data_IF_175906245664
#
_entry.id   IF_175906245664
#
_cell.length_a   1.000
_cell.length_b   1.000
_cell.length_c   1.000
_cell.angle_alpha   90.00
_cell.angle_beta   90.00
_cell.angle_gamma   90.00
#
_symmetry.space_group_name_H-M   'P 1'
#
loop_
_entity.id
_entity.type
_entity.pdbx_description
1 polymer ?
#
# COMPACT_ATOMS: atom_id res chain seq x y z
N UNK A 1 0.63 -19.25 22.04
CA UNK A 1 0.52 -19.06 20.61
C UNK A 1 -0.35 -19.44 19.77
N UNK A 2 -0.84 -18.71 19.11
CA UNK A 2 -1.69 -18.39 18.11
C UNK A 2 -1.32 -19.32 16.98
N UNK A 3 -2.15 -20.51 16.36
CA UNK A 3 -2.01 -21.25 15.18
C UNK A 3 -2.64 -20.56 13.57
N UNK A 4 -1.50 -20.40 12.88
CA UNK A 4 -1.79 -19.87 11.75
C UNK A 4 -2.95 -19.98 10.85
N UNK A 5 -3.35 -21.35 11.10
CA UNK A 5 -4.46 -22.30 10.34
C UNK A 5 -5.73 -21.54 10.44
N UNK A 6 -6.68 -21.64 9.19
CA UNK A 6 -8.10 -20.90 9.54
C UNK A 6 -8.50 -21.11 10.67
N UNK A 7 -8.68 -22.65 11.30
CA UNK A 7 -8.98 -22.99 12.11
C UNK A 7 -8.65 -22.54 13.32
N UNK A 8 -7.13 -21.79 13.46
CA UNK A 8 -6.40 -21.18 14.57
C UNK A 8 -7.22 -20.10 14.38
N UNK A 9 -7.37 -18.94 13.53
CA UNK A 9 -7.70 -17.75 13.32
C UNK A 9 -9.37 -17.55 13.47
N UNK A 10 -10.09 -18.43 13.66
CA UNK A 10 -11.23 -18.20 14.11
C UNK A 10 -11.66 -18.57 15.34
N UNK A 11 -10.31 -19.18 16.22
CA UNK A 11 -10.26 -19.62 17.69
C UNK A 11 -9.89 -18.21 18.37
N UNK A 12 -8.96 -17.62 17.56
CA UNK A 12 -8.62 -16.22 18.29
C UNK A 12 -8.67 -15.44 19.00
N UNK A 13 -11.05 -15.12 18.47
CA UNK A 13 -10.96 -14.49 20.01
C UNK A 13 -11.47 -15.75 21.12
N UNK A 14 -11.32 -16.87 20.83
CA UNK A 14 -11.21 -17.99 22.39
C UNK A 14 -10.07 -18.02 22.69
N UNK A 15 -9.34 -17.75 21.86
CA UNK A 15 -7.67 -17.50 23.20
C UNK A 15 -7.45 -16.19 23.92
N UNK A 16 -8.29 -15.38 22.75
CA UNK A 16 -8.11 -13.86 23.53
C UNK A 16 -9.08 -14.11 25.31
N UNK A 17 -10.09 -14.59 25.03
CA UNK A 17 -10.79 -14.52 26.53
C UNK A 17 -10.35 -16.03 27.40
N UNK A 18 -9.16 -16.81 27.21
CA UNK A 18 -8.26 -17.39 28.11
C UNK A 18 -7.92 -16.58 28.49
N UNK A 19 -6.94 -15.36 27.73
CA UNK A 19 -6.07 -14.22 28.14
C UNK A 19 -6.61 -13.76 29.38
N UNK A 20 -7.75 -12.90 28.89
CA UNK A 20 -8.84 -12.34 29.45
C UNK A 20 -9.02 -12.76 31.17
N UNK A 21 -9.37 -14.56 31.01
CA UNK A 21 -9.82 -15.28 32.38
C UNK A 21 -8.97 -15.48 33.25
N UNK A 22 -7.15 -15.92 32.88
CA UNK A 22 -6.14 -15.79 33.40
C UNK A 22 -5.87 -14.91 33.75
N UNK A 23 -5.80 -13.44 33.49
CA UNK A 23 -5.55 -12.04 33.92
C UNK A 23 -6.79 -11.93 35.14
N UNK A 24 -7.90 -12.25 34.77
CA UNK A 24 -8.84 -11.74 36.01
C UNK A 24 -8.75 -12.81 37.05
N UNK A 25 -8.13 -13.95 37.00
CA UNK A 25 -7.58 -14.57 38.09
C UNK A 25 -6.31 -14.44 38.86
N UNK A 26 -5.55 -13.25 38.69
CA UNK A 26 -4.46 -12.70 39.15
C UNK A 26 -4.31 -11.07 39.46
N UNK A 27 -6.10 -10.66 39.49
CA UNK A 27 -6.02 -9.29 39.96
C UNK A 27 -5.27 -8.41 38.57
N UNK A 28 -5.22 -9.15 37.35
CA UNK A 28 -5.00 -8.39 36.32
C UNK A 28 -5.26 -7.64 35.21
N UNK A 29 -5.60 -6.74 34.40
CA UNK A 29 -6.20 -6.42 33.13
C UNK A 29 -4.89 -6.52 31.95
N UNK A 30 -5.47 -7.19 30.88
CA UNK A 30 -5.62 -7.31 29.20
C UNK A 30 -6.00 -6.40 28.53
N UNK A 31 -4.92 -5.50 27.97
CA UNK A 31 -5.86 -4.45 27.03
C UNK A 31 -5.09 -5.23 25.19
N UNK A 32 -6.31 -4.97 24.60
CA UNK A 32 -6.30 -5.67 23.26
C UNK A 32 -5.70 -4.82 22.50
N UNK A 33 -5.33 -3.17 22.84
CA UNK A 33 -4.56 -2.70 21.60
C UNK A 33 -2.51 -2.95 22.61
N UNK A 34 -2.37 -4.10 23.16
CA UNK A 34 -1.31 -4.53 23.64
C UNK A 34 -0.86 -5.93 23.12
N UNK A 35 -2.85 -6.71 21.95
CA UNK A 35 -2.31 -7.70 21.60
C UNK A 35 -1.52 -7.82 20.64
N UNK A 36 -1.33 -8.52 19.92
CA UNK A 36 -0.02 -8.95 18.65
C UNK A 36 0.02 -9.64 18.22
N UNK A 37 -0.30 -9.69 16.69
CA UNK A 37 -0.41 -11.22 15.85
C UNK A 37 0.76 -11.38 15.37
N UNK A 38 1.21 -12.07 14.91
CA UNK A 38 2.56 -12.19 13.86
C UNK A 38 2.03 -12.68 12.78
N UNK A 39 2.39 -11.93 11.40
CA UNK A 39 2.74 -12.27 10.27
C UNK A 39 3.59 -12.35 9.31
N UNK A 40 3.62 -12.91 8.48
CA UNK A 40 5.15 -13.36 7.51
C UNK A 40 4.52 -12.75 6.26
N UNK A 41 5.33 -11.96 5.62
CA UNK A 41 4.71 -11.67 3.99
C UNK A 41 6.33 -11.28 3.33
N UNK A 42 6.15 -10.99 1.96
CA UNK A 42 6.70 -10.55 1.45
C UNK A 42 5.78 -9.89 -0.55
N UNK A 43 6.22 -8.21 -0.08
CA UNK A 43 5.56 -7.32 -0.76
C UNK A 43 6.85 -7.11 -2.27
N UNK A 44 5.69 -7.14 -3.43
CA UNK A 44 6.56 -6.29 -4.89
C UNK A 44 5.23 -5.15 -5.09
N UNK A 45 6.14 -4.51 -6.02
CA UNK A 45 4.91 -3.58 -6.71
C UNK A 45 3.64 -4.38 -7.65
N UNK A 46 4.73 -5.46 -8.22
CA UNK A 46 3.06 -6.19 -8.85
C UNK A 46 2.95 -7.73 -7.93
N UNK A 47 1.79 -8.20 -7.72
CA UNK A 47 1.74 -9.71 -7.26
C UNK A 47 2.98 -11.03 -8.03
N UNK A 48 2.73 -10.87 -9.43
CA UNK A 48 3.54 -11.97 -10.59
C UNK A 48 5.10 -11.66 -9.96
N UNK A 49 5.69 -10.12 -9.54
CA UNK A 49 7.33 -10.02 -9.11
C UNK A 49 7.13 -10.83 -7.45
N UNK A 50 6.24 -10.61 -6.54
CA UNK A 50 6.27 -11.26 -5.65
C UNK A 50 6.91 -12.48 -5.37
N UNK A 51 5.25 -13.26 -6.64
CA UNK A 51 5.68 -14.82 -6.15
C UNK A 51 6.97 -14.98 -6.52
N UNK A 52 7.41 -14.51 -8.05
CA UNK A 52 8.81 -14.76 -8.68
C UNK A 52 9.73 -14.92 -7.79
N UNK A 53 9.80 -13.71 -6.71
CA UNK A 53 11.15 -13.48 -5.90
C UNK A 53 11.00 -14.12 -4.60
N UNK A 54 9.97 -14.42 -3.74
CA UNK A 54 9.33 -15.61 -2.83
C UNK A 54 9.28 -17.27 -3.02
N UNK A 55 8.75 -17.92 -3.85
CA UNK A 55 8.48 -19.06 -4.50
C UNK A 55 9.95 -19.93 -4.07
N UNK A 56 11.08 -20.02 -4.54
CA UNK A 56 11.97 -20.24 -4.07
C UNK A 56 12.64 -20.68 -2.91
N UNK A 57 12.50 -19.36 -2.22
CA UNK A 57 13.03 -19.42 -0.38
C UNK A 57 11.80 -19.91 0.00
N UNK A 58 10.49 -19.86 0.06
CA UNK A 58 9.41 -20.32 0.69
C UNK A 58 9.45 -21.81 0.48
N UNK A 59 9.69 -22.40 -0.94
CA UNK A 59 9.59 -23.81 -0.88
C UNK A 59 11.02 -24.63 0.01
N UNK A 60 12.08 -23.59 -0.52
CA UNK A 60 13.34 -24.25 0.68
C UNK A 60 12.79 -24.13 2.38
N UNK A 61 12.13 -23.20 2.62
CA UNK A 61 11.98 -22.72 4.44
C UNK A 61 10.78 -23.71 4.52
N UNK A 62 9.79 -24.24 3.73
CA UNK A 62 8.73 -25.44 3.64
C UNK A 62 9.66 -26.92 3.98
N UNK A 63 9.99 -27.40 2.78
CA UNK A 63 10.57 -28.70 3.21
C UNK A 63 11.51 -29.02 3.72
N UNK A 64 12.73 -28.17 4.06
CA UNK A 64 14.30 -28.04 4.90
C UNK A 64 13.59 -27.43 6.82
N UNK A 65 12.78 -26.74 7.03
CA UNK A 65 12.42 -26.05 8.35
C UNK A 65 11.29 -27.04 8.61
N UNK A 66 9.87 -26.40 8.02
CA UNK A 66 8.98 -27.35 8.81
C UNK A 66 8.17 -28.38 8.52
N UNK A 67 9.47 -29.47 7.31
CA UNK A 67 9.12 -30.91 7.13
C UNK A 67 9.94 -31.64 7.89
N UNK A 68 11.27 -31.04 7.42
CA UNK A 68 12.74 -32.21 8.10
C UNK A 68 13.06 -31.78 9.19
N UNK A 69 13.27 -30.59 9.81
CA UNK A 69 13.56 -30.14 10.74
C UNK A 69 12.69 -29.92 12.29
N UNK A 70 11.98 -29.47 11.96
CA UNK A 70 11.06 -28.95 12.80
C UNK A 70 9.68 -30.60 12.67
N UNK A 71 9.30 -31.13 11.77
CA UNK A 71 8.71 -32.27 11.44
C UNK A 71 7.51 -32.05 11.68
N UNK A 72 6.73 -30.85 11.19
CA UNK A 72 5.38 -30.41 12.00
C UNK A 72 4.36 -31.28 11.28
N UNK A 73 3.71 -31.36 12.50
CA UNK A 73 2.43 -32.86 12.29
C UNK A 73 1.70 -32.10 10.80
N UNK A 74 1.76 -33.54 9.72
CA UNK A 74 0.87 -33.48 8.48
C UNK A 74 1.49 -32.66 7.38
N UNK A 75 2.42 -32.19 7.98
CA UNK A 75 3.18 -31.52 6.89
C UNK A 75 4.11 -32.26 5.93
N UNK A 76 3.62 -32.19 4.69
CA UNK A 76 4.62 -32.96 3.78
C UNK A 76 5.66 -32.48 2.70
N UNK A 77 6.91 -32.94 2.35
CA UNK A 77 7.32 -32.54 0.98
C UNK A 77 6.71 -31.92 0.10
N UNK A 78 6.97 -31.15 -0.56
CA UNK A 78 5.99 -30.36 -1.60
C UNK A 78 7.30 -30.08 -2.73
N UNK A 79 7.30 -30.96 -4.13
CA UNK A 79 8.25 -30.52 -4.97
C UNK A 79 7.90 -29.93 -5.95
N UNK A 80 6.57 -29.48 -6.37
CA UNK A 80 5.94 -28.01 -7.18
C UNK A 80 6.22 -26.79 -6.04
N UNK A 81 7.04 -25.58 -5.94
CA UNK A 81 6.88 -24.60 -5.65
C UNK A 81 6.00 -23.77 -6.27
N UNK A 82 5.21 -23.69 -6.87
CA UNK A 82 4.02 -22.95 -7.38
C UNK A 82 3.02 -23.68 -6.64
N UNK A 83 2.72 -24.89 -6.60
CA UNK A 83 2.02 -25.80 -6.01
C UNK A 83 2.00 -24.96 -4.72
N UNK A 84 2.98 -25.21 -3.84
CA UNK A 84 3.01 -24.88 -2.33
C UNK A 84 2.66 -23.40 -2.43
N UNK A 85 3.11 -22.54 -3.12
CA UNK A 85 3.02 -20.95 -3.29
C UNK A 85 1.51 -20.92 -3.40
N UNK A 86 0.54 -21.68 -4.36
CA UNK A 86 -0.57 -22.00 -4.33
C UNK A 86 -1.63 -22.03 -2.78
N UNK A 87 -0.29 -23.50 -2.29
CA UNK A 87 -1.41 -23.55 -0.81
C UNK A 87 -0.86 -22.51 0.03
N UNK A 88 -0.27 -21.82 0.01
CA UNK A 88 0.53 -20.43 1.05
C UNK A 88 -0.81 -19.27 0.94
N UNK A 89 -0.88 -18.81 -0.59
CA UNK A 89 -0.87 -17.49 -0.88
C UNK A 89 -2.81 -17.66 -0.98
N UNK A 90 -3.47 -18.67 -0.69
CA UNK A 90 -4.80 -18.74 -0.66
C UNK A 90 -5.40 -18.16 0.62
N UNK A 91 -6.64 -17.56 0.93
CA UNK A 91 -7.45 -17.10 2.12
C UNK A 91 -7.67 -18.41 2.47
N UNK A 92 -7.60 -18.74 3.70
CA UNK A 92 -8.21 -19.51 3.92
C UNK A 92 -7.43 -21.35 4.23
N UNK A 93 -5.56 -21.02 3.85
CA UNK A 93 -4.90 -22.07 3.51
C UNK A 93 -4.24 -21.99 4.88
N UNK A 94 -3.31 -23.17 5.26
CA UNK A 94 -2.87 -23.45 6.49
C UNK A 94 -1.67 -23.16 7.07
N UNK A 95 -1.17 -22.04 6.58
CA UNK A 95 -0.51 -20.54 7.05
C UNK A 95 -0.84 -19.66 6.47
N UNK A 96 -2.09 -19.31 8.01
CA UNK A 96 -3.20 -17.93 7.48
C UNK A 96 -2.81 -16.59 7.86
N UNK A 97 -1.09 -16.51 8.03
CA UNK A 97 -1.41 -15.19 8.03
C UNK A 97 0.24 -14.58 7.36
N UNK A 98 0.33 -15.49 5.65
CA UNK A 98 1.72 -15.48 5.17
C UNK A 98 0.91 -14.58 3.70
N UNK A 99 1.75 -13.60 3.44
CA UNK A 99 1.20 -12.57 2.49
C UNK A 99 2.14 -12.56 1.47
N UNK A 100 2.22 -13.11 0.37
CA UNK A 100 2.90 -12.82 -1.25
C UNK A 100 2.27 -12.00 -2.08
N UNK A 101 2.66 -10.68 -2.30
CA UNK A 101 1.71 -10.02 -3.47
C UNK A 101 1.68 -8.69 -3.05
N UNK A 102 0.96 -7.60 -2.63
CA UNK A 102 1.18 -6.08 -3.00
C UNK A 102 0.65 -5.79 -1.94
N UNK A 103 1.38 -4.58 -1.63
CA UNK A 103 0.65 -3.63 -0.19
C UNK A 103 -1.00 -3.65 0.00
N UNK A 104 -1.64 -3.19 -0.77
CA UNK A 104 -2.64 -2.97 -0.86
C UNK A 104 -3.55 -4.89 -0.78
N UNK A 105 -2.86 -5.60 -1.22
CA UNK A 105 -3.36 -7.26 -0.72
C UNK A 105 -3.47 -7.07 0.93
N UNK A 106 -1.63 -6.73 1.44
CA UNK A 106 -1.77 -6.62 2.70
C UNK A 106 -2.52 -5.88 3.44
N UNK A 107 -2.84 -4.69 3.33
CA UNK A 107 -3.73 -3.99 3.90
C UNK A 107 -5.18 -4.62 4.32
N UNK A 108 -5.68 -5.20 3.17
CA UNK A 108 -6.65 -5.83 2.81
C UNK A 108 -6.55 -7.14 3.87
N UNK A 109 -5.83 -8.27 3.77
CA UNK A 109 -5.89 -9.37 4.69
C UNK A 109 -5.57 -8.77 6.50
N UNK A 110 -4.58 -7.77 6.35
CA UNK A 110 -4.97 -7.14 8.03
C UNK A 110 -6.26 -6.40 8.68
N UNK A 111 -6.78 -5.82 7.80
CA UNK A 111 -8.01 -5.56 8.38
C UNK A 111 -9.17 -7.02 7.99
N UNK A 112 -8.81 -7.55 7.39
CA UNK A 112 -10.20 -8.93 7.28
C UNK A 112 -9.05 -9.26 8.69
N UNK A 113 -8.23 -9.99 8.79
CA UNK A 113 -7.55 -10.09 10.35
C UNK A 113 -8.88 -9.52 11.31
N UNK A 114 -8.52 -7.92 11.35
CA UNK A 114 -9.16 -7.21 12.87
C UNK A 114 -10.19 -7.77 12.53
N UNK A 115 -11.11 -7.77 11.37
CA UNK A 115 -12.78 -8.42 11.54
C UNK A 115 -12.86 -9.22 12.03
N UNK A 116 -12.51 -10.65 11.88
CA UNK A 116 -12.49 -11.92 11.99
C UNK A 116 -12.27 -12.14 13.03
N UNK A 117 -10.82 -11.86 14.02
CA UNK A 117 -10.20 -11.30 15.74
C UNK A 117 -11.06 -10.55 16.36
N UNK A 118 -11.97 -9.60 16.09
CA UNK A 118 -12.64 -8.06 17.09
C UNK A 118 -11.80 -7.27 17.32
N UNK A 119 -10.32 -7.19 16.25
CA UNK A 119 -9.35 -6.20 15.99
C UNK A 119 -8.54 -6.70 17.53
N UNK A 120 -6.64 -6.35 17.30
CA UNK A 120 -5.32 -6.04 17.93
C UNK A 120 -5.09 -4.61 17.60
N UNK A 121 -3.91 -4.87 18.08
CA UNK A 121 -3.38 -3.51 18.50
C UNK A 121 -1.78 -3.42 17.66
N UNK A 122 -1.19 -4.70 17.25
CA UNK A 122 -0.24 -5.16 16.64
C UNK A 122 -0.23 -5.93 15.73
N UNK A 123 0.34 -5.93 14.34
CA UNK A 123 1.16 -6.62 13.67
C UNK A 123 2.27 -6.67 14.22
N UNK A 124 3.10 -8.18 14.20
CA UNK A 124 4.43 -7.89 14.01
C UNK A 124 5.05 -9.02 12.88
N UNK A 125 5.82 -8.31 12.59
CA UNK A 125 6.15 -9.08 10.72
C UNK A 125 7.40 -10.01 11.58
N UNK A 126 6.92 -11.34 10.82
CA UNK A 126 8.22 -13.09 11.26
C UNK A 126 9.24 -12.33 9.93
N UNK A 127 9.97 -12.08 10.86
CA UNK A 127 11.71 -12.53 9.73
C UNK A 127 11.75 -14.31 9.01
N UNK A 128 11.88 -14.04 7.64
CA UNK A 128 11.89 -15.21 7.25
C UNK A 128 12.82 -14.47 6.00
N UNK A 129 13.52 -15.91 4.98
CA UNK A 129 14.60 -16.20 4.20
C UNK A 129 13.61 -16.74 2.69
N UNK A 130 12.66 -16.38 2.66
CA UNK A 130 11.95 -16.47 1.16
C UNK A 130 12.39 -15.57 0.04
N UNK A 131 13.25 -14.74 0.08
CA UNK A 131 13.95 -13.81 -1.02
C UNK A 131 15.13 -13.60 -0.48
N UNK A 132 15.69 -12.86 -1.58
CA UNK A 132 16.99 -12.13 -1.62
C UNK A 132 17.17 -10.89 -0.40
N UNK A 133 18.16 -10.45 -0.40
CA UNK A 133 18.54 -9.41 0.78
C UNK A 133 17.81 -8.16 0.28
N UNK A 134 18.15 -7.59 -0.94
CA UNK A 134 17.40 -6.77 -1.67
C UNK A 134 16.40 -6.73 -2.15
N UNK A 135 15.46 -7.86 -2.15
CA UNK A 135 14.10 -7.95 -2.40
C UNK A 135 13.62 -7.93 -0.87
N UNK A 136 13.75 -8.44 -0.31
CA UNK A 136 13.65 -8.53 1.34
C UNK A 136 13.59 -7.38 1.88
N UNK A 137 14.76 -5.98 1.71
CA UNK A 137 14.44 -4.97 2.20
C UNK A 137 13.49 -3.72 1.18
N UNK A 138 13.15 -4.02 0.33
CA UNK A 138 12.48 -3.62 -0.59
C UNK A 138 10.81 -4.09 -0.18
N UNK A 139 10.47 -4.89 0.16
CA UNK A 139 9.31 -5.88 0.54
C UNK A 139 9.16 -4.68 1.76
N UNK A 140 10.18 -4.48 3.07
CA UNK A 140 10.20 -3.79 3.99
C UNK A 140 9.86 -2.63 4.51
N UNK A 141 10.56 -1.91 2.98
CA UNK A 141 9.95 -0.73 2.67
C UNK A 141 8.49 -0.33 2.02
N UNK A 142 8.15 -1.38 1.42
CA UNK A 142 7.06 -1.18 0.69
C UNK A 142 5.63 -1.35 1.67
N UNK A 143 6.09 -1.99 2.92
CA UNK A 143 5.17 -2.03 3.73
C UNK A 143 5.16 -1.01 4.68
N UNK A 144 6.49 0.03 5.01
CA UNK A 144 6.28 0.59 5.80
C UNK A 144 5.85 2.38 5.44
N UNK A 145 6.04 2.07 3.92
CA UNK A 145 5.85 3.14 3.35
C UNK A 145 3.91 3.35 2.81
N UNK A 146 3.44 1.95 2.51
CA UNK A 146 2.04 2.01 1.89
C UNK A 146 1.02 0.89 2.59
N UNK A 147 1.89 0.59 3.59
CA UNK A 147 0.80 -0.45 4.14
C UNK A 147 0.74 0.63 6.00
N UNK A 148 1.28 0.74 6.55
CA UNK A 148 1.65 1.41 7.89
C UNK A 148 0.62 2.60 8.02
N UNK A 149 1.10 3.56 6.93
CA UNK A 149 0.16 4.77 6.81
C UNK A 149 -1.55 4.60 6.37
N UNK A 150 -1.32 4.01 5.65
CA UNK A 150 -3.18 3.33 5.25
C UNK A 150 -3.91 2.37 6.55
N UNK A 151 -3.19 1.46 7.35
CA UNK A 151 -3.99 0.90 8.74
C UNK A 151 -4.03 1.68 9.58
N UNK A 152 -2.88 2.65 9.71
CA UNK A 152 -2.99 3.79 11.07
C UNK A 152 -3.79 4.83 10.65
N UNK A 153 -4.37 5.46 9.81
CA UNK A 153 -5.20 6.45 8.99
C UNK A 153 -4.27 7.49 9.01
N UNK A 154 -2.71 7.72 8.74
CA UNK A 154 -1.48 8.82 8.84
C UNK A 154 -2.57 9.68 7.44
N UNK A 155 -2.79 9.38 6.18
CA UNK A 155 -3.44 9.40 4.88
C UNK A 155 -4.53 10.21 4.89
N UNK A 156 -5.68 9.57 5.76
CA UNK A 156 -7.08 10.00 5.93
C UNK A 156 -7.61 10.90 5.82
N UNK A 157 -7.17 12.58 6.70
CA UNK A 157 -8.04 13.37 6.67
C UNK A 157 -7.63 14.10 5.29
N UNK A 158 -5.74 13.75 4.68
CA UNK A 158 -5.43 14.41 3.39
C UNK A 158 -6.46 13.74 1.97
N UNK A 159 -6.40 12.36 2.07
CA UNK A 159 -7.54 12.31 1.08
C UNK A 159 -8.89 12.58 0.94
N UNK A 160 -9.40 12.95 2.07
CA UNK A 160 -10.63 13.21 2.57
C UNK A 160 -10.82 14.92 1.98
N UNK A 161 -9.83 15.43 2.67
CA UNK A 161 -9.47 17.03 1.97
C UNK A 161 -9.48 17.11 0.22
N UNK A 162 -8.28 15.97 -0.35
CA UNK A 162 -7.99 16.43 -1.18
C UNK A 162 -9.60 16.01 -2.68
N UNK A 163 -10.17 15.14 -1.74
CA UNK A 163 -11.61 14.48 -2.29
C UNK A 163 -12.74 15.63 -2.19
N UNK A 164 -12.59 16.42 -1.23
CA UNK A 164 -13.39 17.73 -1.29
C UNK A 164 -13.09 18.86 -1.99
N UNK A 165 -12.21 18.91 -2.37
CA UNK A 165 -11.41 20.42 -3.26
C UNK A 165 -11.82 19.30 -4.54
N UNK A 166 -11.78 18.39 -4.96
CA UNK A 166 -11.99 17.76 -6.47
C UNK A 166 -13.20 17.90 -6.48
N UNK A 167 -14.15 17.43 -5.79
CA UNK A 167 -15.71 17.66 -5.89
C UNK A 167 -16.10 18.78 -6.19
N UNK A 168 -15.61 19.86 -5.15
CA UNK A 168 -16.08 21.34 -5.07
C UNK A 168 -15.27 22.52 -5.94
N UNK A 169 -14.41 21.88 -6.83
CA UNK A 169 -13.44 22.85 -7.21
C UNK A 169 -13.87 24.03 -8.68
N UNK A 170 -15.84 23.68 -8.81
CA UNK A 170 -16.24 24.66 -9.47
C UNK A 170 -16.69 25.65 -8.71
N UNK A 171 -17.09 25.50 -7.66
CA UNK A 171 -17.28 26.25 -6.86
C UNK A 171 -16.15 26.90 -6.59
N UNK A 172 -15.34 26.25 -5.40
CA UNK A 172 -13.86 26.54 -5.19
C UNK A 172 -12.95 27.80 -6.66
N UNK A 173 -12.82 27.46 -7.35
CA UNK A 173 -12.54 28.28 -8.77
C UNK A 173 -13.07 29.54 -8.94
N UNK A 174 -14.53 29.52 -8.35
CA UNK A 174 -15.24 30.98 -9.14
C UNK A 174 -15.13 31.83 -7.74
N UNK A 175 -15.39 31.15 -6.71
CA UNK A 175 -15.04 32.46 -5.78
C UNK A 175 -13.34 32.41 -5.54
N UNK A 176 -13.16 31.66 -5.79
CA UNK A 176 -10.75 32.18 -6.15
C UNK A 176 -10.76 33.53 -6.68
N UNK A 177 -11.51 32.99 -8.24
CA UNK A 177 -11.99 34.26 -8.98
C UNK A 177 -12.45 35.70 -8.90
N UNK A 178 -13.52 35.32 -8.40
CA UNK A 178 -14.46 36.36 -7.49
C UNK A 178 -13.63 37.35 -6.24
N UNK A 179 -12.77 36.39 -5.62
CA UNK A 179 -11.80 37.06 -4.48
C UNK A 179 -10.66 37.75 -5.14
N UNK A 180 -10.15 37.44 -5.86
CA UNK A 180 -8.88 37.70 -7.11
C UNK A 180 -9.35 39.09 -7.50
N UNK A 181 -10.75 39.37 -8.62
CA UNK A 181 -11.32 40.07 -9.01
C UNK A 181 -11.47 41.30 -8.52
N UNK A 182 -11.89 41.01 -7.04
CA UNK A 182 -12.07 42.45 -5.73
C UNK A 182 -11.33 42.80 -5.60
N UNK A 183 -9.55 41.98 -4.96
CA UNK A 183 -8.87 42.54 -4.93
C UNK A 183 -7.84 43.28 -5.63
N UNK A 184 -8.35 43.06 -6.69
CA UNK A 184 -7.52 43.84 -8.25
C UNK A 184 -8.20 45.26 -8.09
N UNK A 185 -9.59 44.98 -8.07
CA UNK A 185 -10.30 46.04 -8.34
C UNK A 185 -10.03 47.16 -7.10
N UNK A 186 -10.05 46.81 -6.18
CA UNK A 186 -9.21 47.59 -4.96
C UNK A 186 -7.85 48.20 -4.68
N UNK A 187 -7.18 48.01 -5.42
CA UNK A 187 -5.78 48.37 -5.90
C UNK A 187 -5.05 48.94 -7.53
N UNK A 188 -5.19 49.89 -7.60
CA UNK A 188 -4.81 50.89 -8.58
C UNK A 188 -3.67 50.40 -9.75
N UNK A 189 -2.38 49.54 -8.65
CA UNK A 189 -1.26 49.59 -9.51
C UNK A 189 -1.28 47.47 -9.99
N UNK A 190 -2.27 47.06 -9.31
CA UNK A 190 -2.80 45.52 -9.98
C UNK A 190 -4.12 45.54 -10.82
N UNK A 191 -4.80 47.05 -11.03
CA UNK A 191 -5.70 47.06 -12.20
C UNK A 191 -4.80 47.18 -13.31
N UNK A 192 -3.86 48.13 -13.57
CA UNK A 192 -3.01 48.86 -14.28
C UNK A 192 -2.16 47.32 -14.95
N UNK A 193 -1.49 46.42 -14.00
CA UNK A 193 -0.96 45.25 -14.77
C UNK A 193 -1.67 44.19 -14.90
N UNK A 194 -3.24 43.72 -14.58
CA UNK A 194 -4.35 43.19 -15.15
C UNK A 194 -4.22 43.48 -16.87
N UNK A 195 -4.57 44.90 -16.80
CA UNK A 195 -4.35 45.38 -18.09
C UNK A 195 -4.17 44.88 -19.03
N UNK A 196 -2.41 45.24 -18.76
CA UNK A 196 -1.57 44.69 -19.43
C UNK A 196 -1.59 43.51 -19.59
N UNK A 197 -1.90 42.54 -18.76
CA UNK A 197 -1.97 40.67 -18.96
C UNK A 197 -3.26 40.54 -19.51
N UNK A 198 -3.97 41.29 -19.80
CA UNK A 198 -5.15 41.04 -20.57
C UNK A 198 -5.03 41.21 -21.87
N UNK A 199 -4.55 42.27 -22.31
CA UNK A 199 -4.00 42.82 -23.42
C UNK A 199 -3.41 41.40 -23.94
N UNK A 200 -1.96 41.20 -23.39
CA UNK A 200 -1.27 39.90 -23.64
C UNK A 200 -2.22 38.89 -24.52
N UNK A 201 -2.56 38.13 -23.20
CA UNK A 201 -3.74 37.00 -23.40
C UNK A 201 -4.61 37.08 -24.89
N UNK A 202 -4.99 38.65 -25.05
CA UNK A 202 -5.97 38.54 -26.29
C UNK A 202 -4.87 38.60 -27.30
N UNK A 203 -4.13 38.79 -27.10
CA UNK A 203 -2.89 38.76 -28.67
C UNK A 203 -2.43 38.21 -28.36
N UNK A 204 -1.93 36.51 -27.62
CA UNK A 204 -1.41 35.23 -27.96
C UNK A 204 -2.06 34.52 -28.20
N UNK A 205 -3.92 34.72 -27.81
CA UNK A 205 -4.89 33.77 -28.27
C UNK A 205 -5.21 33.91 -29.82
N UNK A 206 -5.24 35.37 -30.74
CA UNK A 206 -5.06 35.56 -32.09
C UNK A 206 -3.86 35.16 -33.33
N UNK A 207 -2.60 34.85 -32.11
CA UNK A 207 -1.63 34.35 -32.89
C UNK A 207 -1.64 32.79 -32.55
N UNK A 208 -2.02 31.86 -34.34
CA UNK A 208 -2.88 30.57 -33.99
C UNK A 208 -1.91 29.67 -33.32
N UNK A 209 -1.79 28.58 -33.08
CA UNK A 209 -1.68 27.48 -32.40
C UNK A 209 -0.22 26.62 -32.70
N UNK A 210 0.72 26.39 -31.57
CA UNK A 210 2.06 26.08 -31.92
C UNK A 210 2.05 25.05 -32.15
N UNK A 211 1.34 24.25 -32.55
CA UNK A 211 1.19 22.69 -32.95
C UNK A 211 1.60 22.13 -34.17
N UNK A 212 3.03 21.95 -34.54
CA UNK A 212 3.25 21.42 -35.87
C UNK A 212 2.15 20.49 -36.13
N UNK A 213 1.89 20.12 -37.44
CA UNK A 213 0.82 19.69 -38.08
C UNK A 213 1.81 17.91 -37.85
N UNK A 214 0.92 17.04 -38.11
CA UNK A 214 1.59 15.55 -37.63
C UNK A 214 1.61 15.29 -39.45
N UNK A 215 2.96 15.43 -40.05
CA UNK A 215 3.07 14.65 -41.43
C UNK A 215 4.40 15.65 -42.18
N UNK A 216 5.40 16.60 -41.52
CA UNK A 216 6.76 16.82 -42.92
C UNK A 216 8.06 15.98 -42.33
N UNK A 217 8.29 15.55 -43.08
CA UNK A 217 9.60 14.94 -42.78
C UNK A 217 10.51 15.83 -42.29
N UNK A 218 11.66 15.21 -41.29
CA UNK A 218 12.83 15.91 -40.55
C UNK A 218 13.79 16.10 -41.74
N UNK A 219 14.32 17.12 -42.02
CA UNK A 219 15.32 17.59 -43.17
C UNK A 219 16.59 17.84 -42.43
N UNK A 220 17.36 17.09 -42.24
CA UNK A 220 18.36 17.32 -41.60
C UNK A 220 18.99 18.09 -42.22
N UNK A 221 19.54 19.51 -41.34
CA UNK A 221 20.36 20.42 -42.12
C UNK A 221 21.80 20.37 -40.86
N UNK A 222 22.79 19.50 -40.60
CA UNK A 222 24.06 20.11 -40.63
C UNK A 222 24.91 19.09 -41.06
N UNK A 223 25.78 19.55 -42.23
CA UNK A 223 27.66 19.25 -43.07
C UNK A 223 27.43 20.35 -43.57
N UNK A 224 28.12 21.05 -43.29
CA UNK A 224 29.13 22.17 -44.19
C UNK A 224 30.12 22.69 -43.64
N UNK A 225 31.15 22.38 -42.87
CA UNK A 225 32.57 22.73 -43.43
C UNK A 225 32.77 24.14 -43.18
N UNK A 226 33.83 24.84 -42.39
CA UNK A 226 35.08 25.25 -42.68
C UNK A 226 36.54 24.71 -41.98
#
# INVERSE_FOLDING_TARGET
>A
IASTSQEGLQALPTQWSFAEEAASKHDQKVDRRNWRVVMAWHLAESKKQAEQEAVDGLQHWHNEYNVRVLGRPGSIHVADKWELLARVTGIGNAVGTSVIGTPDEMVKTIRALQEVTGGFGVVLGFAHDWANHEATLRSWDLFARYVIPEINGHTRNLKASAEYLAANKVELMAGLNAAIMAKVQGNKVAEAAMAVTRERMAAQAQGGSWRPEPGAPATDADKGEK
#
